data_IF_587660463695
#
_entry.id   IF_587660463695
#
_cell.length_a   1.000
_cell.length_b   1.000
_cell.length_c   1.000
_cell.angle_alpha   90.00
_cell.angle_beta   90.00
_cell.angle_gamma   90.00
#
_symmetry.space_group_name_H-M   'P 1'
#
loop_
_entity.id
_entity.type
_entity.pdbx_description
1 polymer ?
#
# COMPACT_ATOMS: atom_id res chain seq x y z
N UNK A 1 16.82 11.04 -4.69
CA UNK A 1 16.16 10.21 -3.40
C UNK A 1 15.11 10.24 -3.20
N UNK A 2 14.74 8.70 -2.96
CA UNK A 2 13.15 8.17 -2.56
C UNK A 2 13.38 7.62 -1.66
N UNK A 3 12.26 7.91 -0.14
CA UNK A 3 12.04 7.30 0.49
C UNK A 3 10.66 6.63 0.29
N UNK A 4 10.34 5.07 0.61
CA UNK A 4 9.20 4.12 0.47
C UNK A 4 9.42 3.29 1.96
N UNK A 5 7.72 3.14 1.60
CA UNK A 5 6.98 2.42 2.89
C UNK A 5 6.28 1.51 2.70
N UNK A 6 6.53 -0.38 2.70
CA UNK A 6 6.05 -0.94 2.38
C UNK A 6 5.00 -1.46 3.52
N UNK A 7 4.04 -1.99 2.87
CA UNK A 7 2.76 -2.40 3.97
C UNK A 7 1.61 -1.47 4.62
N UNK A 8 1.65 -0.40 3.64
CA UNK A 8 0.32 0.66 4.16
C UNK A 8 -1.00 -0.46 4.17
N UNK A 9 -2.00 0.05 5.24
CA UNK A 9 -1.83 1.20 6.35
C UNK A 9 -0.91 1.09 7.00
N UNK A 10 -0.85 -0.36 8.37
CA UNK A 10 -0.18 -0.26 9.31
C UNK A 10 0.23 -1.54 9.35
N UNK A 11 1.92 -2.24 9.68
CA UNK A 11 1.93 -3.56 10.25
C UNK A 11 1.66 -3.40 12.02
N UNK A 12 0.41 -3.77 11.96
CA UNK A 12 0.19 -3.53 13.64
C UNK A 12 0.60 -4.62 14.71
N UNK A 13 1.22 -5.57 14.04
CA UNK A 13 1.92 -7.17 15.05
C UNK A 13 1.04 -7.50 16.54
N UNK A 14 -0.37 -7.24 15.79
CA UNK A 14 -1.32 -7.60 17.59
C UNK A 14 -2.22 -6.36 18.03
N UNK A 15 -1.60 -4.94 17.84
CA UNK A 15 -2.04 -4.11 18.71
C UNK A 15 -3.14 -4.14 17.08
N UNK A 16 -4.69 -4.13 17.95
CA UNK A 16 -5.79 -3.14 16.82
C UNK A 16 -5.94 -2.13 17.36
N UNK A 17 -5.55 -1.46 17.91
CA UNK A 17 -6.30 -0.06 18.52
C UNK A 17 -5.95 0.93 17.60
N UNK A 18 -6.89 1.66 16.95
CA UNK A 18 -6.96 2.81 15.80
C UNK A 18 -6.34 3.80 15.76
N UNK A 19 -6.06 4.34 17.48
CA UNK A 19 -5.37 5.29 18.20
C UNK A 19 -3.63 5.06 17.99
N UNK A 20 -3.51 4.04 18.38
CA UNK A 20 -2.16 3.79 17.64
C UNK A 20 -1.75 3.60 16.59
N UNK A 21 -2.56 3.19 15.35
CA UNK A 21 -2.55 2.84 14.00
C UNK A 21 -2.27 4.93 13.29
N UNK A 22 -3.04 5.38 14.07
CA UNK A 22 -3.12 6.96 13.40
C UNK A 22 -1.44 7.57 14.12
N UNK A 23 -1.42 7.33 14.99
CA UNK A 23 0.00 7.90 15.89
C UNK A 23 0.92 7.30 15.26
N UNK A 24 1.00 6.32 14.79
CA UNK A 24 2.25 5.82 14.09
C UNK A 24 2.19 6.71 12.34
N UNK A 25 0.81 6.89 11.70
CA UNK A 25 1.09 7.54 10.56
C UNK A 25 1.26 8.73 10.45
N UNK A 26 0.82 9.23 11.67
CA UNK A 26 1.24 10.95 12.20
C UNK A 26 2.45 10.84 12.12
N UNK A 27 3.38 10.30 13.14
CA UNK A 27 4.83 10.41 13.00
C UNK A 27 5.82 10.39 11.42
N UNK A 28 5.29 9.11 11.08
CA UNK A 28 5.74 9.13 9.86
C UNK A 28 5.70 10.48 9.08
N UNK A 29 4.60 10.79 8.67
CA UNK A 29 4.14 12.10 7.94
C UNK A 29 4.64 13.36 8.74
N UNK A 30 4.54 13.39 10.16
CA UNK A 30 5.79 14.62 10.48
C UNK A 30 7.18 14.36 10.32
N UNK A 31 7.76 13.44 10.10
CA UNK A 31 9.18 13.09 10.00
C UNK A 31 9.40 14.12 8.74
N UNK A 32 9.11 13.09 7.66
CA UNK A 32 9.30 13.51 6.15
C UNK A 32 8.56 14.39 5.98
N UNK A 33 7.59 15.19 6.52
CA UNK A 33 7.80 17.14 6.45
C UNK A 33 8.82 17.64 6.90
N UNK A 34 8.83 17.35 8.22
CA UNK A 34 10.16 17.99 8.71
C UNK A 34 11.37 17.31 8.31
N UNK A 35 11.73 16.94 7.02
CA UNK A 35 13.05 16.55 7.04
C UNK A 35 13.06 17.14 5.19
N UNK A 36 11.79 17.58 4.65
CA UNK A 36 11.32 17.85 3.38
C UNK A 36 11.64 16.51 2.60
N UNK A 37 11.04 15.26 2.84
CA UNK A 37 11.79 14.02 2.34
C UNK A 37 10.46 13.70 1.53
N UNK A 38 10.51 13.53 0.16
CA UNK A 38 10.04 12.60 -0.84
C UNK A 38 9.25 11.69 -0.40
N UNK A 39 8.34 10.91 -0.16
CA UNK A 39 7.98 9.29 0.27
C UNK A 39 6.67 8.89 -0.93
N UNK A 40 6.70 7.85 -0.94
CA UNK A 40 5.89 6.61 -1.71
C UNK A 40 5.64 5.75 -0.54
N UNK A 41 4.21 5.71 0.01
CA UNK A 41 3.34 4.46 0.29
C UNK A 41 2.70 3.09 -0.40
N UNK A 42 3.59 1.79 -0.22
CA UNK A 42 2.75 0.71 -1.23
C UNK A 42 1.92 0.31 0.09
N UNK A 43 0.77 -0.04 -0.47
CA UNK A 43 -0.24 -0.39 0.29
C UNK A 43 -1.03 -1.83 0.02
N UNK A 44 -0.91 -2.45 0.82
CA UNK A 44 -2.00 -3.95 1.04
C UNK A 44 -3.38 -3.44 1.26
N UNK A 45 -4.27 -3.58 0.17
CA UNK A 45 -5.82 -2.99 0.14
C UNK A 45 -6.58 -4.05 1.36
N UNK A 46 -6.07 -5.33 1.29
CA UNK A 46 -6.60 -6.15 2.00
C UNK A 46 -6.67 -5.71 3.65
N UNK A 47 -5.58 -5.18 3.72
CA UNK A 47 -5.56 -4.76 4.90
C UNK A 47 -6.53 -3.59 5.81
N UNK A 48 -7.21 -2.96 4.81
CA UNK A 48 -8.46 -1.67 4.66
C UNK A 48 -9.70 -2.91 5.44
N UNK A 49 -9.53 -4.15 5.09
CA UNK A 49 -11.06 -4.89 5.46
C UNK A 49 -10.83 -5.64 6.70
N UNK A 50 -11.75 -5.73 7.69
CA UNK A 50 -11.83 -6.16 8.34
C UNK A 50 -13.50 -7.48 8.51
N UNK A 51 -13.06 -8.63 8.37
CA UNK A 51 -14.37 -9.52 8.18
C UNK A 51 -15.06 -9.22 6.61
N UNK A 52 -14.36 -8.89 6.00
CA UNK A 52 -14.72 -8.41 4.61
C UNK A 52 -15.59 -7.25 4.29
N UNK A 53 -15.39 -6.20 5.27
CA UNK A 53 -15.68 -5.07 5.54
C UNK A 53 -15.11 -3.90 5.40
N UNK A 54 -15.22 -3.01 4.60
CA UNK A 54 -14.34 -1.92 4.57
C UNK A 54 -14.48 -1.30 5.58
N UNK A 55 -13.02 -0.96 6.13
CA UNK A 55 -12.61 -0.37 7.74
C UNK A 55 -12.42 1.28 7.68
N UNK A 56 -13.25 2.24 7.31
CA UNK A 56 -13.33 3.61 7.04
C UNK A 56 -11.83 3.96 8.27
N UNK A 57 -11.72 3.95 9.29
CA UNK A 57 -10.55 4.29 10.12
C UNK A 57 -8.75 3.83 9.09
N UNK A 58 -9.09 3.07 8.79
CA UNK A 58 -8.20 2.26 7.94
C UNK A 58 -7.86 3.63 6.76
N UNK A 59 -9.01 3.60 6.05
CA UNK A 59 -9.23 4.28 4.70
C UNK A 59 -8.85 5.89 4.67
N UNK A 60 -9.09 6.52 6.38
CA UNK A 60 -8.71 7.59 6.65
C UNK A 60 -6.82 7.84 6.81
N UNK A 61 -6.60 6.65 7.38
CA UNK A 61 -5.42 6.35 7.57
C UNK A 61 -4.41 7.34 5.99
N UNK A 62 -4.81 6.60 4.35
CA UNK A 62 -4.61 6.56 3.36
C UNK A 62 -4.84 8.16 2.78
N UNK A 63 -6.45 8.63 3.20
CA UNK A 63 -6.51 9.52 3.07
C UNK A 63 -5.80 10.81 3.70
N UNK A 64 -4.84 10.55 4.80
CA UNK A 64 -4.20 11.52 5.83
C UNK A 64 -2.86 11.30 5.15
N UNK A 65 -2.44 9.79 4.27
CA UNK A 65 -1.21 10.10 3.76
C UNK A 65 -1.38 11.08 2.46
N UNK A 66 -2.04 10.78 1.95
CA UNK A 66 -2.60 11.74 0.55
C UNK A 66 -2.48 13.23 0.71
N UNK A 67 -3.09 13.36 1.66
CA UNK A 67 -3.34 15.42 2.09
C UNK A 67 -2.57 15.79 2.28
N UNK A 68 -1.37 14.87 3.04
CA UNK A 68 0.72 15.52 2.65
C UNK A 68 0.95 15.38 1.58
N UNK A 69 0.38 15.02 1.13
CA UNK A 69 0.86 14.73 -0.40
C UNK A 69 1.75 14.02 -0.80
N UNK A 70 2.16 12.95 -0.17
CA UNK A 70 2.75 11.70 -0.30
C UNK A 70 2.01 10.26 -0.78
N UNK A 71 2.66 9.87 -2.29
CA UNK A 71 1.93 9.14 -3.14
C UNK A 71 1.92 8.07 -2.44
N UNK A 72 1.02 7.16 -3.46
CA UNK A 72 0.53 5.82 -3.06
C UNK A 72 0.61 4.91 -4.38
N UNK A 73 1.55 3.69 -3.80
CA UNK A 73 1.65 2.83 -4.72
C UNK A 73 0.48 1.21 -4.23
N UNK A 74 0.91 0.32 -5.45
CA UNK A 74 0.31 -0.98 -5.11
C UNK A 74 1.07 -2.16 -4.33
N UNK A 75 1.09 -2.51 -3.63
CA UNK A 75 1.34 -3.51 -3.20
C UNK A 75 0.70 -4.79 -3.21
N UNK A 76 -0.39 -5.16 -4.04
CA UNK A 76 -0.91 -6.33 -4.25
C UNK A 76 -2.24 -6.18 -3.09
N UNK A 77 -3.48 -7.06 -3.52
CA UNK A 77 -4.55 -7.18 -2.28
C UNK A 77 -3.89 -7.89 -1.01
N UNK A 78 -3.78 -9.29 -1.19
CA UNK A 78 -3.06 -9.77 0.34
C UNK A 78 -1.21 -10.16 0.44
N UNK A 79 -0.87 -9.80 -0.31
CA UNK A 79 0.99 -9.71 0.00
C UNK A 79 1.61 -11.13 -0.30
N UNK A 80 0.88 -11.94 -1.55
CA UNK A 80 1.35 -13.33 -1.87
C UNK A 80 2.73 -13.27 -2.63
N UNK A 81 3.29 -14.26 -2.20
CA UNK A 81 4.17 -14.63 -2.96
C UNK A 81 4.26 -14.82 -4.49
N UNK A 82 5.04 -14.30 -5.11
CA UNK A 82 4.80 -14.54 -6.67
C UNK A 82 5.42 -15.61 -7.09
N UNK A 83 6.75 -16.07 -6.28
CA UNK A 83 7.44 -17.41 -7.03
C UNK A 83 6.42 -18.68 -6.53
N UNK A 84 5.35 -18.92 -5.84
CA UNK A 84 4.41 -19.39 -5.36
C UNK A 84 2.90 -19.51 -5.98
N UNK A 85 3.03 -18.50 -6.22
CA UNK A 85 1.63 -18.24 -6.43
C UNK A 85 1.21 -17.41 -8.13
N UNK A 86 0.76 -18.78 -9.08
CA UNK A 86 0.43 -18.67 -10.22
C UNK A 86 -0.07 -17.65 -10.60
N UNK A 87 0.41 -16.81 -12.29
CA UNK A 87 0.18 -15.96 -12.72
C UNK A 87 -1.49 -14.99 -12.73
N UNK A 88 -1.85 -15.92 -13.14
CA UNK A 88 -3.76 -15.45 -13.02
C UNK A 88 -4.44 -15.16 -11.49
N UNK A 89 -3.58 -15.98 -10.49
CA UNK A 89 -3.91 -16.01 -8.91
C UNK A 89 -3.20 -14.41 -8.23
N UNK A 90 -1.72 -13.94 -8.97
CA UNK A 90 -0.97 -12.92 -8.70
C UNK A 90 -2.01 -11.33 -9.37
N UNK A 91 -1.90 -11.47 -10.97
CA UNK A 91 -2.45 -10.36 -11.70
C UNK A 91 -4.21 -10.34 -10.59
N UNK A 92 -4.95 -11.37 -10.39
CA UNK A 92 -6.19 -10.38 -9.67
C UNK A 92 -5.91 -10.12 -8.74
N UNK A 93 -4.91 -9.92 -7.84
CA UNK A 93 -4.46 -9.56 -6.29
C UNK A 93 -3.97 -8.22 -6.49
N UNK A 94 -3.10 -8.45 -7.94
CA UNK A 94 -2.83 -6.78 -7.98
C UNK A 94 -4.06 -5.81 -8.45
N UNK A 95 -4.60 -6.47 -9.73
CA UNK A 95 -6.03 -5.62 -9.79
C UNK A 95 -7.19 -5.22 -8.79
N UNK A 96 -7.02 -6.45 -7.44
CA UNK A 96 -7.91 -6.23 -6.53
C UNK A 96 -7.32 -5.30 -5.38
N UNK A 97 -6.16 -4.90 -4.95
CA UNK A 97 -5.11 -4.34 -4.48
C UNK A 97 -5.20 -2.66 -5.08
N UNK A 98 -6.09 -2.60 -6.22
CA UNK A 98 -6.21 -0.93 -6.68
C UNK A 98 -7.59 -0.49 -6.38
N UNK A 99 -8.40 -1.29 -5.72
CA UNK A 99 -9.90 -0.84 -6.16
C UNK A 99 -10.21 0.12 -4.95
N UNK A 100 -9.44 0.70 -4.06
CA UNK A 100 -10.06 1.64 -3.44
C UNK A 100 -8.45 2.42 -3.29
N UNK A 101 -7.94 2.18 -3.37
CA UNK A 101 -6.24 3.27 -3.29
C UNK A 101 -6.23 3.77 -4.33
N UNK A 102 -6.78 3.96 -5.66
CA UNK A 102 -6.10 4.43 -7.27
C UNK A 102 -7.69 5.68 -7.12
N UNK A 103 -8.58 5.47 -6.76
CA UNK A 103 -9.41 6.11 -6.43
C UNK A 103 -9.62 7.15 -5.71
N UNK A 104 -8.67 7.03 -4.43
CA UNK A 104 -8.35 7.95 -3.70
C UNK A 104 -6.80 8.81 -3.72
N UNK A 105 -6.40 7.84 -4.39
CA UNK A 105 -4.51 8.80 -5.34
C UNK A 105 -5.47 10.08 -6.37
N UNK A 106 -6.73 9.64 -7.10
CA UNK A 106 -7.10 10.64 -7.55
C UNK A 106 -7.72 11.74 -7.44
N UNK A 107 -8.33 11.59 -6.43
CA UNK A 107 -9.25 12.13 -5.56
C UNK A 107 -8.47 13.62 -4.59
N UNK A 108 -7.03 13.15 -4.51
CA UNK A 108 -5.91 13.73 -4.22
C UNK A 108 -4.98 14.63 -5.13
N UNK A 109 -5.38 14.59 -6.64
CA UNK A 109 -4.74 14.54 -7.32
C UNK A 109 -3.27 14.45 -7.81
N UNK A 110 -2.82 13.05 -6.83
CA UNK A 110 -1.75 12.37 -6.74
C UNK A 110 -1.81 11.24 -7.57
N UNK A 111 -0.88 11.01 -8.53
CA UNK A 111 -0.13 10.49 -9.39
C UNK A 111 -0.32 8.66 -8.38
N UNK A 112 -0.99 7.79 -9.12
CA UNK A 112 -0.66 6.11 -9.08
C UNK A 112 -0.50 5.24 -10.14
N UNK A 113 0.98 5.52 -9.88
CA UNK A 113 1.51 4.27 -11.38
C UNK A 113 2.68 3.66 -10.57
N UNK A 114 3.04 3.17 -9.06
CA UNK A 114 3.83 2.47 -8.59
C UNK A 114 3.62 1.04 -8.54
N UNK A 115 3.76 -0.29 -8.34
CA UNK A 115 3.50 -1.28 -8.02
C UNK A 115 5.05 -1.79 -7.61
N UNK A 116 5.22 -2.71 -6.57
CA UNK A 116 6.32 -3.36 -5.72
C UNK A 116 5.84 -4.72 -5.29
N UNK A 117 6.71 -5.47 -6.28
CA UNK A 117 6.16 -7.13 -6.11
C UNK A 117 6.43 -7.02 -3.86
N UNK A 118 5.51 -7.98 -3.59
CA UNK A 118 5.78 -8.58 -2.17
C UNK A 118 7.28 -9.25 -2.34
N UNK A 119 7.73 -9.33 -1.34
CA UNK A 119 8.99 -9.81 -1.01
C UNK A 119 10.35 -9.59 -2.14
N UNK A 120 9.95 -8.77 -2.98
CA UNK A 120 10.67 -8.42 -4.37
C UNK A 120 10.79 -9.59 -5.26
N UNK A 121 9.85 -10.85 -5.02
CA UNK A 121 9.75 -11.70 -6.14
C UNK A 121 9.11 -11.74 -7.31
N UNK A 122 9.69 -11.40 -7.97
CA UNK A 122 9.66 -10.57 -9.88
C UNK A 122 8.90 -12.38 -10.29
N UNK A 123 9.35 -13.71 -9.82
CA UNK A 123 9.00 -14.36 -10.42
C UNK A 123 10.43 -15.48 -10.58
N UNK A 124 9.96 -16.72 -11.42
CA UNK A 124 11.01 -18.07 -10.95
C UNK A 124 11.08 -17.93 -12.23
N UNK A 125 10.43 -17.68 -14.10
CA UNK A 125 11.15 -17.44 -14.98
C UNK A 125 10.77 -16.12 -15.65
N UNK A 126 11.63 -15.66 -17.08
CA UNK A 126 11.58 -14.53 -17.51
C UNK A 126 10.33 -14.13 -18.06
N UNK A 127 9.07 -15.56 -18.50
CA UNK A 127 7.78 -14.86 -18.41
C UNK A 127 7.00 -14.36 -17.47
N UNK A 128 7.62 -14.82 -15.98
CA UNK A 128 6.69 -14.58 -14.70
C UNK A 128 7.36 -13.15 -14.52
N UNK A 129 8.50 -12.79 -14.36
CA UNK A 129 9.28 -11.66 -14.17
C UNK A 129 8.51 -10.32 -15.15
N UNK A 130 7.88 -10.72 -16.71
CA UNK A 130 7.79 -9.37 -17.69
C UNK A 130 6.30 -9.78 -17.92
N UNK A 131 5.57 -10.06 -16.68
CA UNK A 131 4.28 -10.53 -16.95
C UNK A 131 3.27 -9.13 -16.36
N UNK A 132 3.43 -8.37 -15.77
CA UNK A 132 3.10 -7.13 -15.33
C UNK A 132 3.58 -5.41 -15.45
#
# INVERSE_FOLDING_TARGET
MAVTVDDLPVVHYGIQDPEFQKELTLQLIKTFEEYSIPAIGYVNEGKLYDDGKLDSNKVQLLELWLSNGFELGNHTFSHPNYHETPFHRFSANVLRGEKITKPLSQKHDLPYRYFRHPYLRIGTSQSHADSL
#
